data_IF_127381074825
#
_entry.id   IF_127381074825
#
_cell.length_a   1.000
_cell.length_b   1.000
_cell.length_c   1.000
_cell.angle_alpha   90.00
_cell.angle_beta   90.00
_cell.angle_gamma   90.00
#
_symmetry.space_group_name_H-M   'P 1'
#
loop_
_entity.id
_entity.type
_entity.pdbx_description
1 polymer ?
#
# COMPACT_ATOMS: atom_id res chain seq x y z
N UNK A 1 6.78 -26.67 9.54
CA UNK A 1 5.92 -26.29 10.46
C UNK A 1 5.40 -27.84 11.45
N UNK A 2 5.99 -28.40 12.21
CA UNK A 2 5.73 -29.61 12.44
C UNK A 2 4.22 -29.95 13.52
N UNK A 3 3.38 -30.76 13.87
CA UNK A 3 2.15 -31.10 14.15
C UNK A 3 2.94 -30.52 15.84
N UNK A 4 3.69 -30.91 16.13
CA UNK A 4 4.32 -30.37 17.86
C UNK A 4 4.35 -29.03 18.02
N UNK A 5 5.04 -28.64 16.65
CA UNK A 5 5.04 -26.95 17.36
C UNK A 5 3.66 -25.89 17.06
N UNK A 6 2.59 -26.38 16.42
CA UNK A 6 1.39 -26.35 16.71
C UNK A 6 0.85 -26.33 17.85
N UNK A 7 0.85 -27.41 18.88
CA UNK A 7 1.01 -27.86 20.14
C UNK A 7 1.23 -27.11 20.92
N UNK A 8 2.40 -27.11 21.36
CA UNK A 8 2.84 -25.83 21.31
C UNK A 8 2.73 -24.28 22.07
N UNK A 9 2.51 -23.40 20.65
CA UNK A 9 2.19 -22.50 20.16
C UNK A 9 0.24 -22.48 20.73
N UNK A 10 -0.15 -23.81 20.78
CA UNK A 10 -1.39 -23.27 21.33
C UNK A 10 -1.55 -23.17 22.77
N UNK A 11 -0.80 -24.13 23.52
CA UNK A 11 -0.70 -24.06 25.14
C UNK A 11 -0.58 -22.49 25.66
N UNK A 12 0.51 -22.27 24.56
CA UNK A 12 1.64 -20.50 24.78
C UNK A 12 0.48 -19.63 24.73
N UNK A 13 -0.28 -19.38 24.19
CA UNK A 13 -1.92 -18.78 23.80
C UNK A 13 -2.84 -18.97 24.73
N UNK A 14 -2.88 -20.04 25.01
CA UNK A 14 -4.10 -20.79 25.80
C UNK A 14 -3.41 -19.80 27.17
N UNK A 15 -2.46 -19.70 27.55
CA UNK A 15 -2.12 -19.39 28.62
C UNK A 15 -1.79 -18.01 28.81
N UNK A 16 -2.18 -16.97 27.57
CA UNK A 16 -2.02 -15.80 28.01
C UNK A 16 -3.52 -15.27 28.70
N UNK A 17 -3.65 -15.05 29.96
CA UNK A 17 -5.20 -14.55 30.51
C UNK A 17 -4.53 -13.03 30.30
N UNK A 18 -5.41 -12.62 29.85
CA UNK A 18 -5.51 -10.78 29.64
C UNK A 18 -6.23 -10.65 31.15
N UNK A 19 -5.94 -9.91 31.89
CA UNK A 19 -6.29 -9.66 33.24
C UNK A 19 -7.06 -8.22 32.87
N UNK A 20 -8.15 -8.21 34.24
CA UNK A 20 -9.18 -7.14 33.99
C UNK A 20 -8.15 -5.94 33.38
N UNK A 21 -7.24 -5.75 34.46
CA UNK A 21 -6.58 -4.30 34.90
C UNK A 21 -6.11 -4.11 33.41
N UNK A 22 -5.50 -5.14 32.93
CA UNK A 22 -4.92 -4.97 31.33
C UNK A 22 -5.82 -3.84 30.14
N UNK A 23 -7.09 -5.18 30.67
CA UNK A 23 -8.19 -4.40 29.63
C UNK A 23 -8.77 -3.07 30.00
N UNK A 24 -8.85 -2.68 30.99
CA UNK A 24 -9.26 -1.71 31.63
C UNK A 24 -8.05 -0.54 31.02
N UNK A 25 -6.74 -0.72 31.27
CA UNK A 25 -5.95 0.07 30.82
C UNK A 25 -5.63 0.85 29.25
N UNK A 26 -6.04 -0.61 28.79
CA UNK A 26 -6.35 -0.43 27.27
C UNK A 26 -7.11 0.24 26.74
N UNK A 27 -8.50 0.31 27.13
CA UNK A 27 -9.52 1.19 27.21
C UNK A 27 -9.35 2.39 27.34
N UNK A 28 -8.79 2.74 28.82
CA UNK A 28 -8.29 4.26 29.13
C UNK A 28 -7.36 4.70 28.36
N UNK A 29 -6.29 3.95 27.39
CA UNK A 29 -5.45 4.63 26.59
C UNK A 29 -5.77 5.06 25.65
N UNK A 30 -7.07 3.85 24.77
CA UNK A 30 -7.59 3.99 23.28
C UNK A 30 -8.81 5.81 23.82
N UNK A 31 -9.11 5.99 25.01
CA UNK A 31 -10.10 6.99 25.22
C UNK A 31 -9.68 7.75 25.16
N UNK A 32 -8.40 8.05 26.27
CA UNK A 32 -7.63 9.46 26.15
C UNK A 32 -6.92 10.21 24.56
N UNK A 33 -6.80 8.90 24.02
CA UNK A 33 -6.07 9.18 22.13
C UNK A 33 -7.43 9.61 21.38
N UNK A 34 -8.58 8.80 21.40
CA UNK A 34 -9.87 9.75 21.03
C UNK A 34 -9.81 11.19 21.18
N UNK A 35 -9.47 11.61 22.43
CA UNK A 35 -10.05 12.85 23.35
C UNK A 35 -9.02 13.66 22.69
N UNK A 36 -7.88 13.70 22.28
CA UNK A 36 -6.38 14.85 21.75
C UNK A 36 -7.00 14.55 20.42
N UNK A 37 -7.60 14.59 19.43
CA UNK A 37 -7.87 14.80 18.28
C UNK A 37 -8.76 16.35 18.56
N UNK A 38 -7.43 17.27 18.39
CA UNK A 38 -8.08 18.54 18.18
C UNK A 38 -8.99 18.57 16.53
N UNK A 39 -10.83 19.16 17.00
CA UNK A 39 -11.56 19.35 15.91
C UNK A 39 -11.10 21.14 15.85
N UNK A 40 -10.41 21.42 14.61
CA UNK A 40 -10.01 22.09 14.15
C UNK A 40 -11.65 22.45 13.10
N UNK A 41 -11.73 23.69 13.31
CA UNK A 41 -12.77 24.35 12.92
C UNK A 41 -12.94 24.51 11.55
N UNK A 42 -13.77 24.41 10.54
CA UNK A 42 -13.73 24.52 9.11
C UNK A 42 -13.17 26.11 8.95
N UNK A 43 -13.37 27.03 9.91
CA UNK A 43 -12.94 28.45 9.27
C UNK A 43 -11.30 28.69 9.62
N UNK A 44 -10.74 28.09 10.61
CA UNK A 44 -9.12 27.68 10.88
C UNK A 44 -8.97 27.11 9.54
N UNK A 45 -9.33 25.80 9.02
CA UNK A 45 -8.67 24.69 8.20
C UNK A 45 -9.05 25.88 7.02
N UNK A 46 -9.58 27.02 6.53
CA UNK A 46 -9.65 27.86 5.05
C UNK A 46 -8.30 28.90 5.27
N UNK A 47 -8.25 29.45 6.74
CA UNK A 47 -6.88 30.35 6.86
C UNK A 47 -5.56 29.65 6.93
N UNK A 48 -5.48 28.55 7.80
CA UNK A 48 -4.25 27.79 7.25
C UNK A 48 -3.76 27.25 5.88
N UNK A 49 -5.23 27.27 5.30
CA UNK A 49 -4.46 26.76 3.62
C UNK A 49 -4.16 28.01 3.43
N UNK A 50 -4.88 28.93 3.28
CA UNK A 50 -4.45 30.54 2.87
C UNK A 50 -3.09 30.99 2.85
N UNK A 51 -2.36 31.01 4.51
CA UNK A 51 -1.29 31.54 4.75
C UNK A 51 -0.01 30.53 4.40
N UNK A 52 -0.69 29.10 4.06
CA UNK A 52 0.88 27.77 3.31
C UNK A 52 0.50 28.40 1.77
N UNK A 53 -0.35 28.89 1.48
CA UNK A 53 0.04 29.33 -0.47
C UNK A 53 0.64 30.32 -0.21
N UNK A 54 0.23 31.53 0.50
CA UNK A 54 1.22 32.60 0.30
C UNK A 54 2.40 32.14 1.12
N UNK A 55 2.79 31.73 1.67
CA UNK A 55 4.43 31.58 1.82
C UNK A 55 5.01 30.88 1.14
N UNK A 56 4.32 29.84 0.53
CA UNK A 56 4.95 28.92 -0.99
C UNK A 56 5.28 29.71 -1.96
N UNK A 57 4.31 31.04 -1.89
CA UNK A 57 4.79 32.22 -3.04
C UNK A 57 5.92 33.08 -2.81
N UNK A 58 6.00 33.21 -2.06
CA UNK A 58 7.23 34.05 -1.55
C UNK A 58 8.07 33.13 -1.41
N UNK A 59 8.26 32.16 -1.37
CA UNK A 59 9.55 31.40 -0.88
C UNK A 59 10.14 31.07 -2.87
N UNK A 60 8.98 30.87 -3.47
CA UNK A 60 9.32 30.71 -4.72
C UNK A 60 9.89 32.02 -5.95
N UNK A 61 9.67 33.23 -5.14
CA UNK A 61 10.10 34.64 -5.66
C UNK A 61 11.26 34.94 -5.02
N UNK A 62 11.55 34.45 -3.90
CA UNK A 62 12.74 34.97 -3.33
C UNK A 62 14.00 33.93 -3.60
N UNK A 63 13.58 32.69 -4.03
CA UNK A 63 14.53 31.68 -4.03
C UNK A 63 14.97 31.94 -5.66
N UNK A 64 14.23 32.53 -6.83
CA UNK A 64 15.00 32.34 -7.73
C UNK A 64 16.58 32.72 -8.32
N UNK A 65 16.51 33.74 -7.79
CA UNK A 65 18.21 33.83 -7.84
C UNK A 65 19.65 33.14 -7.69
N UNK A 66 18.88 31.72 -6.87
CA UNK A 66 19.98 31.05 -5.94
C UNK A 66 20.16 29.79 -6.83
N UNK A 67 19.45 29.27 -8.16
CA UNK A 67 19.18 27.89 -8.73
C UNK A 67 20.45 27.92 -9.86
N UNK A 68 21.38 28.50 -9.69
CA UNK A 68 22.37 28.57 -10.66
C UNK A 68 23.40 28.30 -9.92
N UNK A 69 23.45 26.95 -9.33
CA UNK A 69 24.92 25.90 -9.25
C UNK A 69 25.27 24.63 -9.71
N UNK A 70 26.50 24.35 -9.98
CA UNK A 70 26.79 22.97 -10.86
C UNK A 70 25.89 21.92 -10.08
N UNK A 71 25.25 21.12 -11.22
CA UNK A 71 24.81 20.07 -10.79
C UNK A 71 25.49 18.90 -9.90
N UNK A 72 24.82 19.37 -9.23
CA UNK A 72 25.31 18.04 -7.60
C UNK A 72 24.75 16.64 -8.40
N UNK A 73 25.28 16.42 -8.48
CA UNK A 73 25.34 14.16 -8.76
C UNK A 73 24.49 14.07 -7.64
N UNK A 74 22.91 14.23 -7.73
CA UNK A 74 22.18 13.58 -6.19
C UNK A 74 22.42 11.79 -6.52
N UNK A 75 23.34 11.82 -4.90
CA UNK A 75 23.71 10.27 -4.89
C UNK A 75 21.93 9.66 -4.54
N UNK A 76 21.62 8.49 -4.77
CA UNK A 76 20.18 8.15 -4.26
C UNK A 76 19.72 8.40 -3.61
N UNK A 77 18.54 9.01 -2.63
CA UNK A 77 18.59 8.72 -1.35
C UNK A 77 18.94 7.36 -0.75
N UNK A 78 19.11 7.35 0.22
CA UNK A 78 18.80 5.82 1.05
C UNK A 78 17.66 5.07 1.61
N UNK A 79 17.61 4.30 1.08
CA UNK A 79 16.31 3.21 1.32
C UNK A 79 16.29 3.48 2.65
N UNK A 80 14.87 4.13 2.94
CA UNK A 80 14.46 3.74 4.50
C UNK A 80 13.61 2.56 4.72
N UNK A 81 14.25 2.15 6.05
CA UNK A 81 14.11 0.49 6.48
C UNK A 81 13.11 0.76 6.91
N UNK A 82 12.13 0.70 6.60
CA UNK A 82 10.82 -0.06 7.45
C UNK A 82 11.02 -1.07 8.28
N UNK A 83 9.71 -0.74 9.80
CA UNK A 83 9.34 -1.78 10.49
C UNK A 83 9.19 -3.09 9.86
N UNK A 84 9.81 -4.06 10.86
CA UNK A 84 10.08 -5.40 10.36
C UNK A 84 10.89 -6.39 8.79
N UNK A 85 11.65 -5.42 8.33
CA UNK A 85 12.80 -5.58 7.45
C UNK A 85 11.77 -5.18 5.82
N UNK A 86 10.94 -4.28 5.86
CA UNK A 86 10.38 -3.56 4.47
C UNK A 86 11.55 -2.32 4.85
N UNK A 87 11.52 -2.31 3.39
CA UNK A 87 12.59 -1.21 2.48
C UNK A 87 11.68 -0.26 1.44
N UNK A 88 11.31 0.98 1.97
CA UNK A 88 10.56 2.33 1.07
C UNK A 88 11.81 2.70 0.25
N UNK A 89 11.20 3.08 -1.43
CA UNK A 89 11.82 3.29 -2.52
C UNK A 89 10.75 5.08 -2.69
N UNK A 90 11.32 5.68 -3.51
CA UNK A 90 10.75 6.96 -3.85
C UNK A 90 9.61 6.63 -5.07
N UNK A 91 10.06 5.99 -5.55
CA UNK A 91 8.97 5.59 -7.31
C UNK A 91 9.24 4.15 -7.18
N UNK A 92 8.15 3.62 -7.70
CA UNK A 92 8.10 2.19 -8.69
C UNK A 92 9.41 1.35 -9.07
N UNK A 93 10.26 2.44 -10.28
CA UNK A 93 11.31 2.30 -10.77
C UNK A 93 12.16 2.27 -10.23
N UNK A 94 12.82 2.86 -8.91
CA UNK A 94 14.12 2.26 -7.86
C UNK A 94 13.33 1.39 -6.99
N UNK A 95 12.01 0.74 -6.59
CA UNK A 95 11.88 -0.57 -6.59
C UNK A 95 12.43 -1.58 -7.31
N UNK A 96 11.36 -1.18 -9.04
CA UNK A 96 12.27 -2.55 -9.80
C UNK A 96 13.13 -2.15 -9.82
N UNK A 97 13.95 -1.68 -9.89
CA UNK A 97 16.19 -1.55 -9.94
C UNK A 97 16.10 -2.08 -8.71
N UNK A 98 16.00 -2.38 -7.47
CA UNK A 98 16.65 -3.13 -6.53
C UNK A 98 15.82 -4.37 -6.22
N UNK A 99 15.07 -4.37 -6.67
CA UNK A 99 14.39 -6.58 -7.42
C UNK A 99 15.26 -7.24 -8.41
N UNK A 100 15.34 -8.26 -7.64
CA UNK A 100 16.18 -9.88 -9.09
C UNK A 100 15.39 -9.68 -9.96
N UNK A 101 14.52 -9.55 -10.10
CA UNK A 101 13.23 -10.29 -10.75
C UNK A 101 12.34 -8.59 -11.50
N UNK A 102 11.94 -8.76 -12.78
CA UNK A 102 11.23 -8.12 -13.20
C UNK A 102 9.90 -7.75 -12.55
N UNK A 103 9.62 -6.65 -12.53
CA UNK A 103 8.50 -5.85 -11.84
C UNK A 103 7.35 -5.67 -13.15
N UNK A 104 5.87 -5.98 -13.11
CA UNK A 104 4.79 -5.48 -13.72
C UNK A 104 3.74 -4.74 -13.15
N UNK A 105 3.91 -3.28 -13.27
CA UNK A 105 2.94 -2.62 -12.70
C UNK A 105 1.41 -1.89 -13.41
N UNK A 106 0.58 -2.13 -12.71
CA UNK A 106 -0.70 -1.04 -13.40
C UNK A 106 -0.62 0.01 -13.92
N UNK A 107 -0.72 1.05 -15.16
CA UNK A 107 -0.33 2.29 -15.88
C UNK A 107 -1.62 2.88 -15.78
N UNK A 108 -2.86 2.15 -15.63
CA UNK A 108 -4.51 2.94 -15.63
C UNK A 108 -5.10 2.73 -14.39
N UNK A 109 -5.01 3.86 -13.16
CA UNK A 109 -5.52 3.74 -12.03
C UNK A 109 -7.12 4.62 -12.26
N UNK A 110 -8.01 4.46 -11.16
CA UNK A 110 -8.94 5.59 -11.20
C UNK A 110 -8.37 6.79 -10.60
N UNK A 111 -9.50 7.75 -11.52
CA UNK A 111 -8.88 9.22 -11.26
C UNK A 111 -8.91 9.67 -9.47
N UNK A 112 -7.84 10.44 -9.39
CA UNK A 112 -7.36 10.62 -8.23
C UNK A 112 -6.45 10.33 -7.68
N UNK A 113 -6.02 8.98 -7.87
CA UNK A 113 -5.20 8.08 -7.09
C UNK A 113 -3.75 8.75 -7.51
N UNK A 114 -2.98 8.74 -6.65
CA UNK A 114 -1.54 8.99 -6.75
C UNK A 114 -0.59 8.27 -5.98
N UNK A 115 0.60 7.83 -6.40
CA UNK A 115 1.42 6.78 -5.30
C UNK A 115 1.58 7.13 -3.86
N UNK A 116 1.36 6.77 -2.84
CA UNK A 116 1.71 6.72 -1.45
C UNK A 116 2.55 5.98 -1.35
N UNK A 117 2.75 4.80 -1.42
CA UNK A 117 3.91 3.75 -0.82
C UNK A 117 4.49 2.88 -2.21
N UNK A 118 5.78 2.71 -2.01
CA UNK A 118 6.36 1.55 -2.83
C UNK A 118 7.33 1.09 -2.41
N UNK A 119 7.06 -0.13 -1.88
CA UNK A 119 8.24 -1.13 -1.01
C UNK A 119 8.59 -2.68 -1.06
N UNK A 120 9.71 -2.53 -0.92
CA UNK A 120 9.79 -4.48 -1.05
C UNK A 120 9.41 -4.49 0.65
N UNK A 121 8.84 -5.89 0.34
CA UNK A 121 8.92 -6.39 1.70
C UNK A 121 9.70 -7.67 2.16
N UNK A 122 10.08 -8.51 3.11
CA UNK A 122 10.84 -9.21 3.18
C UNK A 122 10.12 -10.88 2.26
N UNK A 123 10.79 -11.97 1.75
CA UNK A 123 10.27 -12.66 0.48
C UNK A 123 10.53 -12.17 -0.92
N UNK A 124 11.03 -11.26 -0.98
CA UNK A 124 10.85 -10.56 -2.67
C UNK A 124 9.53 -10.41 -2.72
N UNK A 125 8.70 -9.63 -2.04
CA UNK A 125 7.51 -9.47 -2.44
C UNK A 125 7.58 -7.88 -2.37
N UNK A 126 7.00 -7.46 -4.12
CA UNK A 126 7.04 -5.71 -3.85
C UNK A 126 5.24 -5.15 -3.94
N UNK A 127 4.84 -4.05 -2.95
CA UNK A 127 4.06 -3.65 -2.99
C UNK A 127 4.22 -2.30 -3.37
N UNK A 128 3.07 -1.70 -4.07
CA UNK A 128 2.82 -0.37 -4.10
C UNK A 128 0.65 -0.18 -3.67
N UNK A 129 1.34 0.78 -3.24
CA UNK A 129 -0.16 1.82 -2.85
C UNK A 129 -0.15 3.20 -3.05
N UNK A 130 -1.47 3.72 -3.87
CA UNK A 130 -1.68 4.68 -4.48
C UNK A 130 -3.22 4.63 -3.65
N UNK A 131 -3.62 6.15 -3.54
CA UNK A 131 -5.13 6.57 -2.18
C UNK A 131 -5.33 8.20 -3.51
N UNK A 132 -6.43 7.99 -3.22
CA UNK A 132 -7.02 9.21 -3.61
C UNK A 132 -7.82 9.95 -2.69
N UNK A 133 -6.65 10.20 -1.21
CA UNK A 133 -7.21 10.51 -0.12
C UNK A 133 -8.46 10.38 1.00
N UNK A 134 -9.21 9.06 0.33
CA UNK A 134 -10.18 8.17 0.81
C UNK A 134 -10.35 7.19 0.81
N UNK A 135 -9.67 6.77 -0.28
CA UNK A 135 -9.56 4.74 -0.98
C UNK A 135 -8.12 4.99 -1.25
N UNK A 136 -7.87 3.15 -0.85
CA UNK A 136 -6.79 3.00 -0.99
C UNK A 136 -6.49 1.36 -1.96
N UNK A 137 -5.87 1.32 -3.07
CA UNK A 137 -5.14 0.56 -3.77
C UNK A 137 -4.26 -0.10 -3.34
N UNK A 138 -3.80 -1.32 -3.14
CA UNK A 138 -2.72 -2.34 -2.95
C UNK A 138 -2.10 -3.11 -3.71
N UNK A 139 -1.61 -3.00 -4.53
CA UNK A 139 -1.01 -4.17 -5.89
C UNK A 139 0.39 -4.45 -4.83
N UNK A 140 0.67 -5.98 -5.28
CA UNK A 140 0.91 -6.64 -4.55
C UNK A 140 2.21 -7.50 -5.89
N UNK A 141 3.23 -7.87 -5.76
CA UNK A 141 3.60 -8.89 -6.83
C UNK A 141 4.81 -9.74 -6.26
N UNK A 142 5.44 -10.74 -6.70
CA UNK A 142 6.03 -11.61 -5.58
C UNK A 142 6.12 -13.03 -6.69
N UNK A 143 8.02 -13.52 -7.22
CA UNK A 143 7.91 -14.74 -7.84
C UNK A 143 6.87 -15.73 -6.70
N UNK A 144 6.59 -16.87 -7.81
CA UNK A 144 5.43 -17.79 -6.95
C UNK A 144 4.10 -18.20 -7.67
N UNK A 145 3.33 -18.77 -6.84
CA UNK A 145 2.12 -18.72 -7.03
C UNK A 145 1.33 -18.66 -6.04
N UNK A 146 1.73 -18.19 -4.79
CA UNK A 146 0.91 -18.91 -3.36
C UNK A 146 -0.08 -17.33 -3.51
N UNK A 147 -0.86 -17.16 -2.45
CA UNK A 147 -1.65 -16.18 -2.72
C UNK A 147 -1.42 -14.90 -1.56
N UNK A 148 -0.53 -13.98 -1.70
CA UNK A 148 0.16 -12.79 -1.70
C UNK A 148 -0.49 -11.61 -0.91
N UNK A 149 -2.01 -11.80 -1.28
CA UNK A 149 -2.75 -10.35 -0.94
C UNK A 149 -2.48 -9.97 0.70
N UNK A 150 -2.23 -11.01 1.49
CA UNK A 150 -2.14 -10.85 3.03
C UNK A 150 -3.78 -10.16 3.63
N UNK A 151 -4.56 -10.68 3.00
CA UNK A 151 -6.54 -10.52 3.18
C UNK A 151 -6.96 -12.04 3.18
N UNK A 152 -7.29 -11.99 4.87
CA UNK A 152 -7.86 -12.66 5.71
C UNK A 152 -9.48 -12.65 5.83
N UNK A 153 -9.97 -11.60 5.40
CA UNK A 153 -11.14 -11.43 5.25
C UNK A 153 -12.49 -12.05 4.33
N UNK A 154 -13.47 -12.25 5.48
CA UNK A 154 -14.23 -13.37 4.95
C UNK A 154 -15.46 -12.45 3.97
N UNK A 155 -15.20 -13.16 2.64
CA UNK A 155 -16.40 -12.27 1.54
C UNK A 155 -17.56 -12.94 1.05
N UNK A 156 -18.25 -12.54 1.04
CA UNK A 156 -19.44 -13.51 0.54
C UNK A 156 -19.50 -13.88 -0.51
N UNK A 157 -19.12 -13.14 -1.24
CA UNK A 157 -18.67 -13.65 -2.92
C UNK A 157 -17.31 -13.68 -3.26
N UNK A 158 -16.96 -14.99 -3.56
CA UNK A 158 -15.90 -15.27 -4.16
C UNK A 158 -16.05 -15.91 -6.11
N UNK A 159 -15.68 -15.27 -6.78
CA UNK A 159 -15.49 -15.39 -8.04
C UNK A 159 -14.30 -15.63 -9.04
N UNK A 160 -14.01 -16.54 -10.17
CA UNK A 160 -13.22 -16.78 -10.91
C UNK A 160 -13.71 -15.53 -12.28
N UNK A 161 -12.84 -14.64 -13.04
CA UNK A 161 -12.98 -14.04 -13.95
C UNK A 161 -11.62 -14.59 -14.86
N UNK A 162 -12.07 -14.30 -16.02
CA UNK A 162 -10.78 -14.35 -17.19
C UNK A 162 -10.93 -13.01 -17.33
N UNK A 163 -9.65 -12.34 -17.52
CA UNK A 163 -9.07 -11.05 -17.87
C UNK A 163 -7.83 -11.35 -19.08
N UNK A 164 -8.17 -10.87 -19.79
CA UNK A 164 -7.05 -11.55 -20.83
C UNK A 164 -6.32 -12.63 -20.82
N UNK A 165 -5.41 -13.23 -20.70
CA UNK A 165 -4.77 -14.51 -20.42
C UNK A 165 -4.81 -14.96 -18.75
N UNK A 166 -5.32 -14.33 -18.29
CA UNK A 166 -5.16 -14.92 -16.45
C UNK A 166 -6.42 -15.34 -16.23
N UNK A 167 -6.41 -15.97 -15.08
CA UNK A 167 -7.45 -16.60 -14.25
C UNK A 167 -7.58 -15.51 -13.16
N UNK A 168 -8.33 -14.94 -12.68
CA UNK A 168 -8.13 -14.16 -11.64
C UNK A 168 -9.17 -14.37 -10.60
N UNK A 169 -8.87 -14.61 -9.40
CA UNK A 169 -10.16 -15.28 -8.06
C UNK A 169 -10.77 -13.57 -7.47
N UNK A 170 -11.69 -13.07 -7.69
CA UNK A 170 -12.25 -12.37 -6.99
C UNK A 170 -12.92 -12.17 -5.94
N UNK A 171 -12.94 -11.57 -5.25
CA UNK A 171 -13.72 -11.95 -3.50
C UNK A 171 -14.12 -10.06 -3.50
N UNK A 172 -15.36 -10.76 -2.87
CA UNK A 172 -16.15 -8.96 -2.80
C UNK A 172 -17.95 -9.06 -1.69
N UNK A 173 -18.53 -8.17 -2.53
CA UNK A 173 -19.57 -8.27 -1.73
C UNK A 173 -20.80 -7.41 -2.52
N UNK A 174 -21.61 -8.07 -2.66
CA UNK A 174 -23.06 -7.47 -3.67
C UNK A 174 -22.66 -6.77 -5.00
N UNK A 175 -21.26 -7.82 -5.60
CA UNK A 175 -21.31 -7.14 -7.02
C UNK A 175 -19.83 -6.48 -7.19
N UNK A 176 -19.02 -5.84 -5.95
CA UNK A 176 -18.37 -5.10 -5.03
C UNK A 176 -16.93 -6.19 -5.27
N UNK A 177 -15.89 -5.93 -6.00
CA UNK A 177 -14.66 -6.43 -5.59
C UNK A 177 -13.52 -5.70 -4.78
N UNK A 178 -12.95 -6.23 -3.87
CA UNK A 178 -12.56 -5.62 -2.86
C UNK A 178 -11.27 -6.38 -3.07
N UNK A 179 -10.91 -7.47 -2.98
CA UNK A 179 -9.59 -8.16 -3.54
C UNK A 179 -9.75 -9.24 -4.61
N UNK A 180 -8.28 -9.08 -5.51
CA UNK A 180 -8.23 -9.74 -6.67
C UNK A 180 -6.61 -10.60 -6.79
N UNK A 181 -7.15 -11.64 -6.89
CA UNK A 181 -5.57 -12.73 -6.99
C UNK A 181 -5.29 -13.23 -8.47
N UNK A 182 -4.06 -13.50 -8.62
CA UNK A 182 -3.70 -14.22 -9.96
C UNK A 182 -2.46 -14.13 -9.83
N UNK A 183 -2.32 -15.60 -10.52
CA UNK A 183 -0.68 -15.68 -10.66
C UNK A 183 -0.75 -15.46 -12.87
N UNK A 184 0.69 -15.07 -13.04
CA UNK A 184 1.03 -14.68 -14.05
C UNK A 184 2.58 -14.97 -14.68
N UNK A 185 2.86 -15.62 -15.64
CA UNK A 185 4.05 -15.82 -16.25
C UNK A 185 5.22 -16.39 -14.32
N UNK A 186 4.90 -16.89 -13.77
CA UNK A 186 5.47 -17.36 -12.98
C UNK A 186 5.55 -16.78 -11.74
N UNK A 187 4.47 -15.40 -11.13
CA UNK A 187 4.58 -14.55 -10.51
C UNK A 187 3.42 -14.75 -9.55
N UNK A 188 2.97 -14.27 -8.34
CA UNK A 188 1.75 -14.12 -8.20
C UNK A 188 1.50 -12.70 -7.95
N UNK A 189 0.21 -11.84 -7.87
CA UNK A 189 -0.05 -10.92 -8.22
C UNK A 189 -1.21 -11.05 -7.33
N UNK A 190 -1.61 -9.46 -6.15
CA UNK A 190 -2.54 -9.48 -5.55
C UNK A 190 -2.99 -7.60 -6.34
N UNK A 191 -4.23 -7.49 -5.83
CA UNK A 191 -5.07 -6.01 -6.12
C UNK A 191 -5.87 -6.11 -4.88
N UNK A 192 -5.83 -4.95 -4.11
CA UNK A 192 -6.62 -5.07 -3.11
C UNK A 192 -6.97 -3.35 -3.24
N UNK A 193 -8.21 -2.86 -2.86
CA UNK A 193 -9.28 -2.21 -3.05
C UNK A 193 -10.13 -1.46 -1.60
N UNK A 194 -9.58 -0.55 -0.61
CA UNK A 194 -10.61 -0.04 0.36
C UNK A 194 -12.20 0.36 0.13
N UNK A 195 -12.11 1.00 -0.97
CA UNK A 195 -13.44 1.25 -1.80
C UNK A 195 -14.06 0.41 -2.89
N UNK A 196 -13.57 -0.88 -2.76
CA UNK A 196 -13.98 -1.95 -3.75
C UNK A 196 -13.88 -1.54 -5.24
N UNK A 197 -13.80 -2.14 -6.06
CA UNK A 197 -13.99 -2.04 -7.25
C UNK A 197 -14.83 -2.51 -8.35
N UNK A 198 -15.42 -1.70 -9.07
CA UNK A 198 -16.59 -2.64 -10.07
C UNK A 198 -15.71 -3.71 -10.80
N UNK A 199 -16.37 -4.73 -11.99
CA UNK A 199 -15.77 -5.58 -12.50
C UNK A 199 -14.99 -4.77 -13.37
N UNK A 200 -15.55 -3.77 -14.14
CA UNK A 200 -15.54 -2.98 -15.20
C UNK A 200 -13.78 -2.26 -14.63
N UNK A 201 -13.68 -1.73 -13.95
CA UNK A 201 -12.52 -0.68 -13.29
C UNK A 201 -11.31 -2.07 -13.10
N UNK A 202 -11.63 -3.13 -12.59
CA UNK A 202 -11.13 -3.96 -12.22
C UNK A 202 -9.80 -4.66 -13.68
N UNK A 203 -10.78 -4.86 -14.14
CA UNK A 203 -10.31 -5.19 -15.48
C UNK A 203 -9.26 -4.04 -16.59
N UNK A 204 -9.97 -3.08 -16.47
CA UNK A 204 -9.19 -1.86 -16.75
C UNK A 204 -7.81 -1.66 -16.29
N UNK A 205 -7.90 -2.16 -14.67
CA UNK A 205 -6.63 -1.68 -14.20
C UNK A 205 -5.82 -2.91 -14.37
N UNK A 206 -6.19 -4.36 -14.58
CA UNK A 206 -5.59 -5.56 -14.69
C UNK A 206 -4.51 -5.40 -16.19
N UNK A 207 -5.69 -4.96 -17.02
CA UNK A 207 -5.18 -5.14 -18.64
C UNK A 207 -4.00 -3.62 -18.82
N UNK A 208 -3.82 -3.05 -18.20
CA UNK A 208 -3.07 -2.08 -17.59
C UNK A 208 -2.09 -2.27 -17.36
N UNK A 209 -1.57 -3.49 -16.72
CA UNK A 209 -0.49 -3.74 -15.98
C UNK A 209 0.42 -3.77 -17.83
N UNK A 210 1.92 -3.13 -16.79
CA UNK A 210 3.06 -3.61 -17.99
C UNK A 210 4.42 -3.46 -17.52
N UNK A 211 5.53 -4.46 -17.81
CA UNK A 211 6.80 -4.47 -17.18
C UNK A 211 7.21 -3.51 -16.71
N UNK A 212 7.62 -2.49 -15.85
CA UNK A 212 8.71 -1.68 -15.89
C UNK A 212 10.14 -1.78 -16.00
N UNK A 213 10.71 -0.91 -17.35
CA UNK A 213 12.11 -1.20 -17.30
C UNK A 213 12.85 -0.83 -16.19
N UNK A 214 13.91 -1.36 -16.19
CA UNK A 214 15.25 -1.63 -15.07
C UNK A 214 16.10 -0.15 -15.90
N UNK A 215 16.28 1.34 -15.63
CA UNK A 215 17.27 2.27 -15.90
C UNK A 215 18.26 1.39 -16.61
N UNK A 216 18.78 2.31 -17.91
CA UNK A 216 20.03 1.68 -18.26
C UNK A 216 21.03 2.82 -17.61
#
# INVERSE_FOLDING_TARGET
MTLKDRSAYRRLMDAVVVTPELEERVLEAVARRAERRPVIPAAQRRILAACAAAACCVVLVVARPFYGGPAVTATPPAAVQGGYGSVEYDSPQALAEALSWPLAIPTALPEGYSLLLAQSLPGELAELRWSDGTDTLCYRMAPGSEDISGDYTQYSEISTRAVGAWSVQCRGEGGVIFSAVWAADGYSCSLSASGGLSPAELEAILTSIRPIGKGK
#
